data_IF_059546744116
#
_entry.id   IF_059546744116
#
_cell.length_a   1.000
_cell.length_b   1.000
_cell.length_c   1.000
_cell.angle_alpha   90.00
_cell.angle_beta   90.00
_cell.angle_gamma   90.00
#
_symmetry.space_group_name_H-M   'P 1'
#
loop_
_entity.id
_entity.type
_entity.pdbx_description
1 polymer ?
#
# COMPACT_ATOMS: atom_id res chain seq x y z
N UNK A 1 27.69 -29.06 -38.69
CA UNK A 1 27.84 -28.96 -37.71
C UNK A 1 27.52 -27.84 -36.83
N UNK A 2 27.67 -27.58 -35.31
CA UNK A 2 27.00 -26.80 -34.46
C UNK A 2 25.60 -26.82 -34.26
N UNK A 3 25.66 -27.07 -32.81
CA UNK A 3 24.60 -27.06 -31.45
C UNK A 3 23.58 -26.15 -31.52
N UNK A 4 22.19 -26.54 -31.29
CA UNK A 4 21.31 -25.81 -30.79
C UNK A 4 21.02 -25.41 -29.47
N UNK A 5 21.31 -24.49 -28.77
CA UNK A 5 20.82 -24.17 -27.44
C UNK A 5 19.81 -23.89 -26.66
N UNK A 6 19.62 -24.60 -25.59
CA UNK A 6 18.25 -23.56 -24.41
C UNK A 6 17.37 -22.02 -25.24
N UNK A 7 16.63 -22.88 -25.68
CA UNK A 7 14.97 -21.86 -25.41
C UNK A 7 14.35 -21.86 -23.84
N UNK A 8 14.42 -20.65 -23.33
CA UNK A 8 13.37 -20.71 -21.95
C UNK A 8 12.90 -18.68 -22.11
N UNK A 9 11.96 -18.92 -21.68
CA UNK A 9 11.43 -17.19 -21.66
C UNK A 9 11.47 -16.67 -20.79
N UNK A 10 12.03 -15.24 -21.08
CA UNK A 10 11.72 -14.18 -19.51
C UNK A 10 10.65 -13.71 -19.52
N UNK A 11 9.67 -14.24 -19.16
CA UNK A 11 7.94 -13.33 -19.20
C UNK A 11 8.49 -12.34 -17.87
N UNK A 12 8.92 -11.11 -18.28
CA UNK A 12 8.62 -9.95 -17.20
C UNK A 12 7.66 -9.58 -17.45
N UNK A 13 6.41 -10.03 -16.25
CA UNK A 13 5.43 -9.83 -15.77
C UNK A 13 5.61 -8.83 -15.17
N UNK A 14 5.08 -7.27 -15.38
CA UNK A 14 5.17 -5.96 -14.77
C UNK A 14 3.66 -6.16 -14.28
N UNK A 15 3.47 -6.86 -13.59
CA UNK A 15 1.82 -6.63 -12.63
C UNK A 15 1.28 -5.41 -11.86
N UNK A 16 0.71 -3.94 -12.77
CA UNK A 16 0.68 -3.03 -12.44
C UNK A 16 -1.08 -3.12 -11.56
N UNK A 17 -1.35 -4.47 -10.51
CA UNK A 17 -2.51 -4.30 -10.47
C UNK A 17 -2.81 -2.62 -9.31
N UNK A 18 -4.05 -2.66 -9.29
CA UNK A 18 -4.04 -1.45 -8.18
C UNK A 18 -5.49 -1.13 -8.21
N UNK A 19 -5.81 -1.83 -7.18
CA UNK A 19 -7.61 -1.60 -6.53
C UNK A 19 -7.25 -1.45 -4.76
N UNK A 20 -8.11 -0.69 -4.64
CA UNK A 20 -9.72 -0.62 -4.60
C UNK A 20 -10.36 0.65 -5.70
N UNK A 21 -11.59 0.43 -5.88
CA UNK A 21 -12.39 1.72 -6.79
C UNK A 21 -12.12 2.17 -7.97
N UNK A 22 -11.66 1.16 -8.64
CA UNK A 22 -11.76 1.52 -10.36
C UNK A 22 -11.61 0.13 -11.40
N UNK A 23 -12.36 0.00 -11.95
CA UNK A 23 -12.76 -1.35 -13.19
C UNK A 23 -11.85 -1.11 -13.79
N UNK A 24 -10.21 -0.15 -14.08
CA UNK A 24 -9.68 0.29 -15.05
C UNK A 24 -8.62 -0.63 -14.80
N UNK A 25 -8.22 -1.28 -15.12
CA UNK A 25 -6.81 -2.68 -14.84
C UNK A 25 -5.81 -2.51 -16.42
N UNK A 26 -4.51 -2.25 -16.50
CA UNK A 26 -3.89 -2.17 -17.78
C UNK A 26 -2.38 -2.87 -17.59
N UNK A 27 -1.82 -3.71 -18.79
CA UNK A 27 -0.79 -4.24 -18.57
C UNK A 27 -0.17 -3.44 -19.52
N UNK A 28 1.19 -2.96 -19.61
CA UNK A 28 2.53 -2.82 -20.58
C UNK A 28 3.47 -3.78 -20.32
N UNK A 29 3.49 -4.26 -21.28
CA UNK A 29 4.22 -5.62 -21.44
C UNK A 29 5.69 -4.90 -22.41
N UNK A 30 6.58 -4.84 -21.80
CA UNK A 30 8.12 -4.59 -22.43
C UNK A 30 8.77 -5.72 -23.33
N UNK A 31 8.99 -5.69 -24.76
CA UNK A 31 9.37 -6.84 -25.57
C UNK A 31 10.58 -6.21 -26.29
N UNK A 32 11.49 -7.31 -26.33
CA UNK A 32 13.05 -7.54 -26.69
C UNK A 32 12.95 -7.83 -28.20
N UNK A 33 13.32 -7.31 -29.27
CA UNK A 33 13.37 -8.15 -30.64
C UNK A 33 14.51 -7.44 -31.29
N UNK A 34 15.48 -8.12 -31.59
CA UNK A 34 16.54 -7.53 -32.72
C UNK A 34 17.33 -6.36 -32.19
N UNK A 35 17.58 -6.65 -30.88
CA UNK A 35 18.11 -5.51 -30.15
C UNK A 35 17.44 -3.97 -29.82
N UNK A 36 15.93 -4.27 -30.52
CA UNK A 36 15.33 -2.95 -30.56
C UNK A 36 14.43 -2.88 -28.55
N UNK A 37 14.75 -2.22 -27.97
CA UNK A 37 13.40 -2.59 -27.14
C UNK A 37 11.94 -1.49 -27.17
N UNK A 38 11.09 -2.11 -27.38
CA UNK A 38 9.50 -1.39 -27.16
C UNK A 38 8.44 -2.21 -26.30
N UNK A 39 7.26 -1.32 -26.22
CA UNK A 39 6.33 -1.57 -25.36
C UNK A 39 5.11 -1.77 -26.02
N UNK A 40 4.51 -2.78 -25.37
CA UNK A 40 2.95 -3.22 -25.80
C UNK A 40 1.63 -2.70 -24.95
N UNK A 41 1.03 -1.66 -24.90
CA UNK A 41 -0.49 -1.59 -24.19
C UNK A 41 -1.61 -1.72 -25.13
N UNK A 42 -2.94 -2.47 -24.68
CA UNK A 42 -3.65 -2.32 -25.45
C UNK A 42 -3.44 -2.97 -27.27
N UNK A 43 -2.64 -4.21 -27.34
CA UNK A 43 -2.14 -4.30 -28.61
C UNK A 43 -1.50 -3.86 -29.34
N UNK A 44 -0.76 -2.24 -29.22
CA UNK A 44 0.12 -1.24 -30.03
C UNK A 44 1.09 -1.11 -29.28
N UNK A 45 2.32 -0.77 -30.16
CA UNK A 45 3.64 -0.55 -29.70
C UNK A 45 4.15 0.54 -29.57
N UNK A 46 4.79 1.33 -28.71
CA UNK A 46 5.14 2.38 -28.32
C UNK A 46 6.91 2.11 -27.89
N UNK A 47 7.18 3.16 -28.43
CA UNK A 47 9.28 3.46 -28.26
C UNK A 47 9.60 3.27 -26.81
N UNK A 48 8.82 4.42 -26.44
CA UNK A 48 9.54 4.62 -24.76
C UNK A 48 8.38 3.81 -24.21
N UNK A 49 8.52 3.33 -22.73
CA UNK A 49 7.53 3.47 -21.50
C UNK A 49 7.13 4.47 -21.22
N UNK A 50 7.84 6.07 -21.24
CA UNK A 50 6.53 7.29 -21.47
C UNK A 50 5.26 7.24 -22.03
N UNK A 51 5.64 6.83 -23.08
CA UNK A 51 4.45 6.92 -24.58
C UNK A 51 3.53 6.17 -24.24
N UNK A 52 4.17 4.78 -23.80
CA UNK A 52 2.75 3.14 -22.82
C UNK A 52 2.09 4.23 -22.11
N UNK A 53 3.06 5.05 -20.95
CA UNK A 53 2.50 5.46 -19.58
C UNK A 53 0.87 6.47 -20.33
N UNK A 54 1.66 7.32 -21.50
CA UNK A 54 1.34 8.50 -22.19
C UNK A 54 -0.54 7.80 -21.97
N UNK A 55 -0.16 6.78 -23.05
CA UNK A 55 -1.66 6.48 -23.24
C UNK A 55 -2.62 5.97 -22.07
N UNK A 56 -1.85 4.35 -21.29
CA UNK A 56 -2.69 4.38 -20.52
C UNK A 56 -3.55 5.60 -19.35
N UNK A 57 -2.99 6.70 -19.58
CA UNK A 57 -3.49 7.90 -18.61
C UNK A 57 -4.65 8.88 -19.52
N UNK A 58 -4.37 8.47 -20.73
CA UNK A 58 -5.41 9.09 -21.70
C UNK A 58 -6.54 7.59 -21.01
N UNK A 59 -6.30 6.91 -21.68
CA UNK A 59 -7.29 5.45 -22.11
C UNK A 59 -8.61 5.72 -20.32
N UNK A 60 -7.28 5.87 -18.89
CA UNK A 60 -7.90 5.88 -17.46
C UNK A 60 -9.13 7.13 -17.83
N UNK A 61 -8.50 8.17 -18.44
CA UNK A 61 -9.05 9.15 -18.08
C UNK A 61 -10.46 9.10 -18.81
N UNK A 62 -10.64 8.67 -20.17
CA UNK A 62 -11.67 8.38 -20.76
C UNK A 62 -12.43 7.57 -20.08
N UNK A 63 -12.22 6.01 -19.50
CA UNK A 63 -12.66 5.34 -18.77
C UNK A 63 -13.43 6.44 -17.14
N UNK A 64 -12.86 7.16 -16.90
CA UNK A 64 -13.45 7.51 -15.92
C UNK A 64 -14.75 8.73 -16.01
N UNK A 65 -14.18 9.42 -16.79
CA UNK A 65 -15.17 10.50 -17.76
C UNK A 65 -16.06 9.75 -18.10
N UNK A 66 -16.30 8.56 -18.78
CA UNK A 66 -17.56 7.71 -19.02
C UNK A 66 -18.55 7.38 -17.42
N UNK A 67 -17.68 6.96 -16.38
CA UNK A 67 -18.66 6.46 -15.33
C UNK A 67 -19.05 7.85 -14.54
N UNK A 68 -18.82 9.15 -15.04
CA UNK A 68 -18.86 10.23 -13.94
C UNK A 68 -20.04 11.17 -14.95
N UNK A 69 -20.42 10.76 -16.37
CA UNK A 69 -21.32 11.36 -16.59
C UNK A 69 -20.80 12.88 -17.66
N UNK A 70 -19.47 12.71 -17.55
CA UNK A 70 -18.80 14.25 -18.81
C UNK A 70 -18.44 14.90 -17.82
N UNK A 71 -18.59 14.84 -16.64
CA UNK A 71 -17.32 16.04 -15.66
C UNK A 71 -16.18 15.93 -15.43
N UNK A 72 -15.51 16.95 -16.91
CA UNK A 72 -14.12 16.94 -17.35
C UNK A 72 -13.67 17.32 -15.81
N UNK A 73 -12.77 16.44 -15.72
CA UNK A 73 -11.18 16.56 -14.52
C UNK A 73 -9.81 16.64 -15.27
N UNK A 74 -9.85 17.93 -15.73
CA UNK A 74 -8.74 18.33 -15.80
C UNK A 74 -7.17 18.28 -15.13
N UNK A 75 -6.07 17.08 -15.99
CA UNK A 75 -5.04 16.62 -15.20
C UNK A 75 -3.66 17.79 -16.22
N UNK A 76 -2.90 18.26 -15.14
CA UNK A 76 -1.89 18.68 -15.88
C UNK A 76 -0.90 17.97 -16.10
N UNK A 77 -0.38 17.44 -16.48
CA UNK A 77 1.20 16.25 -16.92
C UNK A 77 1.79 16.96 -17.92
N UNK A 78 3.14 17.49 -17.12
CA UNK A 78 4.16 17.77 -17.70
C UNK A 78 5.16 16.77 -17.71
N UNK A 79 5.63 15.83 -18.96
CA UNK A 79 6.50 14.89 -18.72
C UNK A 79 8.06 14.99 -18.87
N UNK A 80 8.22 14.52 -17.47
CA UNK A 80 9.99 14.42 -18.00
C UNK A 80 10.79 13.83 -19.14
N UNK A 81 11.77 14.33 -20.00
CA UNK A 81 12.77 13.36 -20.74
C UNK A 81 13.41 12.65 -20.29
N UNK A 82 13.56 11.11 -20.50
CA UNK A 82 14.42 10.33 -20.29
C UNK A 82 14.91 9.49 -21.41
N UNK A 83 16.64 9.13 -21.28
CA UNK A 83 17.06 8.66 -22.37
C UNK A 83 17.12 7.01 -22.18
N UNK A 84 17.15 6.51 -22.93
CA UNK A 84 16.78 4.62 -22.69
C UNK A 84 18.22 4.01 -22.79
N UNK A 85 18.54 2.92 -22.15
CA UNK A 85 19.75 2.31 -21.53
C UNK A 85 19.98 0.82 -22.58
N UNK A 86 20.70 0.37 -22.41
CA UNK A 86 20.96 -0.64 -23.75
C UNK A 86 20.36 -2.11 -23.07
N UNK A 87 20.43 -3.46 -23.93
CA UNK A 87 19.91 -4.64 -24.10
C UNK A 87 20.52 -5.99 -23.43
N UNK A 88 20.49 -6.39 -22.54
CA UNK A 88 20.86 -7.50 -22.44
C UNK A 88 19.88 -8.79 -22.56
N UNK A 89 20.07 -9.74 -22.90
CA UNK A 89 19.16 -11.22 -23.05
C UNK A 89 20.18 -12.28 -22.75
N UNK A 90 19.65 -13.21 -21.77
CA UNK A 90 19.56 -14.55 -21.78
C UNK A 90 18.21 -15.58 -21.66
N UNK A 91 18.58 -16.48 -22.23
CA UNK A 91 17.45 -18.08 -22.21
C UNK A 91 17.21 -18.56 -21.00
N UNK A 92 16.10 -19.22 -19.87
CA UNK A 92 16.34 -19.74 -19.30
C UNK A 92 15.29 -22.90 -19.20
N UNK A 93 14.84 -24.02 -18.10
CA UNK A 93 14.05 -24.77 -18.43
C UNK A 93 12.25 -24.36 -18.63
N UNK A 94 11.74 -25.77 -18.46
CA UNK A 94 10.52 -26.15 -18.67
C UNK A 94 9.51 -26.47 -17.26
N UNK A 95 8.42 -26.03 -17.04
CA UNK A 95 7.69 -26.65 -15.77
C UNK A 95 7.21 -27.82 -16.10
N UNK A 96 7.66 -28.35 -14.86
CA UNK A 96 6.12 -30.24 -14.63
C UNK A 96 4.80 -29.40 -14.98
N UNK A 97 4.37 -30.62 -15.07
CA UNK A 97 2.93 -30.20 -14.26
C UNK A 97 2.22 -31.12 -13.01
N UNK A 98 1.36 -31.11 -12.70
CA UNK A 98 0.58 -31.66 -11.84
C UNK A 98 -1.30 -31.86 -11.61
N UNK A 99 -1.33 -33.35 -11.23
CA UNK A 99 -3.25 -33.28 -11.32
C UNK A 99 -3.94 -32.70 -10.35
N UNK A 100 -4.93 -32.51 -10.38
CA UNK A 100 -5.89 -32.13 -9.72
C UNK A 100 -6.09 -33.37 -8.09
N UNK A 101 -6.57 -32.47 -7.38
CA UNK A 101 -7.31 -32.98 -6.10
C UNK A 101 -8.38 -33.01 -5.97
N UNK A 102 -9.40 -33.97 -5.71
CA UNK A 102 -11.01 -33.63 -5.41
C UNK A 102 -10.99 -32.49 -4.13
N UNK A 103 -12.27 -32.13 -4.13
CA UNK A 103 -12.82 -31.10 -2.94
C UNK A 103 -13.87 -32.77 -1.87
N UNK A 104 -13.52 -32.13 -0.57
CA UNK A 104 -14.82 -32.22 0.19
C UNK A 104 -15.15 -31.39 1.55
N UNK A 105 -16.22 -31.53 2.02
CA UNK A 105 -16.62 -30.23 2.61
C UNK A 105 -17.28 -30.57 4.31
N UNK A 106 -16.58 -30.17 4.92
CA UNK A 106 -17.14 -30.45 6.57
C UNK A 106 -18.35 -29.41 7.02
N UNK A 107 -19.20 -29.57 7.67
CA UNK A 107 -20.48 -29.30 7.90
C UNK A 107 -20.88 -27.77 8.83
N UNK A 108 -21.41 -27.41 9.48
CA UNK A 108 -21.99 -26.06 10.14
C UNK A 108 -22.45 -26.30 10.65
N UNK A 109 -22.02 -25.88 12.47
CA UNK A 109 -23.19 -26.11 13.59
C UNK A 109 -23.81 -25.33 13.39
N UNK A 110 -25.08 -25.24 13.83
CA UNK A 110 -26.00 -23.93 14.36
C UNK A 110 -26.05 -23.55 15.50
N UNK A 111 -26.59 -22.24 15.70
CA UNK A 111 -25.89 -21.69 16.90
C UNK A 111 -27.23 -21.78 18.37
N UNK A 112 -26.25 -21.82 19.74
CA UNK A 112 -26.95 -21.58 20.99
C UNK A 112 -27.66 -20.45 21.23
N UNK A 113 -28.31 -20.24 22.56
CA UNK A 113 -29.59 -19.44 23.03
C UNK A 113 -28.72 -17.91 23.46
N UNK A 114 -30.02 -16.98 23.52
CA UNK A 114 -29.86 -15.45 24.28
C UNK A 114 -29.92 -15.73 25.47
N UNK A 115 -28.60 -15.03 26.07
CA UNK A 115 -29.19 -14.19 27.33
C UNK A 115 -29.37 -13.27 27.68
N UNK A 116 -30.53 -12.39 28.28
CA UNK A 116 -31.20 -11.25 28.61
C UNK A 116 -30.78 -10.25 29.27
N UNK A 117 -30.48 -8.59 28.87
CA UNK A 117 -29.84 -7.69 29.91
C UNK A 117 -30.30 -7.47 31.02
N UNK A 118 -28.75 -7.12 31.84
CA UNK A 118 -29.34 -6.72 33.30
C UNK A 118 -29.15 -5.03 32.93
N UNK A 119 -30.23 -4.33 33.67
CA UNK A 119 -30.20 -2.98 33.69
C UNK A 119 -28.74 -2.23 34.53
N UNK A 120 -28.73 -0.78 34.46
CA UNK A 120 -28.25 -0.52 34.96
C UNK A 120 -27.70 0.99 35.11
N UNK A 121 -27.74 1.72 36.18
CA UNK A 121 -28.16 2.98 36.16
C UNK A 121 -27.12 4.00 36.59
N UNK A 122 -26.83 5.24 36.14
CA UNK A 122 -25.29 5.77 36.00
C UNK A 122 -24.83 6.58 37.50
N UNK A 123 -24.18 6.40 37.25
CA UNK A 123 -22.76 7.11 38.69
C UNK A 123 -21.32 7.41 38.49
N UNK A 124 -21.01 8.30 38.06
CA UNK A 124 -20.00 9.50 37.86
C UNK A 124 -18.46 8.34 38.32
N UNK A 125 -17.47 8.42 37.09
CA UNK A 125 -16.22 8.70 37.51
C UNK A 125 -15.68 8.68 36.22
N UNK A 126 -14.99 9.18 35.56
CA UNK A 126 -14.54 8.82 34.38
C UNK A 126 -12.57 8.87 34.70
N UNK A 127 -12.45 7.46 35.35
CA UNK A 127 -10.79 7.10 35.27
C UNK A 127 -10.28 7.29 33.76
N UNK A 128 -9.67 8.20 33.54
CA UNK A 128 -8.40 7.87 32.00
C UNK A 128 -7.43 6.86 32.21
N UNK A 129 -8.09 5.42 31.89
CA UNK A 129 -7.46 4.15 31.89
C UNK A 129 -6.41 4.83 30.61
N UNK A 130 -4.99 4.53 31.52
CA UNK A 130 -4.00 5.08 30.19
C UNK A 130 -3.77 3.40 29.48
N UNK A 131 -3.90 4.30 27.86
CA UNK A 131 -3.72 3.35 26.77
C UNK A 131 -3.09 2.39 26.85
N UNK A 132 -3.12 1.04 26.93
CA UNK A 132 -2.73 -0.25 27.35
C UNK A 132 -1.61 -0.57 25.85
N UNK A 133 -0.88 0.07 24.98
CA UNK A 133 -0.03 -0.36 24.05
C UNK A 133 0.41 -1.63 24.08
N UNK A 134 -0.14 -2.89 23.22
CA UNK A 134 0.24 -4.00 23.48
C UNK A 134 1.90 -4.42 23.21
N UNK A 135 2.84 -4.57 24.08
CA UNK A 135 4.15 -4.69 24.10
C UNK A 135 4.31 -6.00 23.23
N UNK A 136 5.05 -5.57 21.58
CA UNK A 136 5.56 -6.61 21.01
C UNK A 136 6.22 -7.92 21.23
N UNK A 137 6.13 -9.04 20.87
CA UNK A 137 6.48 -10.27 21.14
C UNK A 137 7.74 -10.40 21.04
N UNK A 138 8.73 -11.16 21.70
CA UNK A 138 10.11 -11.67 21.50
C UNK A 138 10.45 -11.96 19.89
N UNK A 139 9.58 -12.79 19.45
CA UNK A 139 9.52 -13.33 17.74
C UNK A 139 8.64 -12.48 17.01
N UNK A 140 8.81 -11.31 16.32
CA UNK A 140 8.05 -10.34 15.63
C UNK A 140 8.60 -11.60 14.66
N UNK A 141 10.00 -11.82 13.63
CA UNK A 141 10.76 -11.61 13.24
C UNK A 141 10.92 -13.61 13.18
N UNK A 142 10.25 -13.36 11.40
CA UNK A 142 9.95 -14.93 10.86
C UNK A 142 10.89 -14.95 9.49
N UNK A 143 11.75 -15.86 9.49
CA UNK A 143 13.13 -15.42 8.15
C UNK A 143 12.33 -16.03 6.66
N UNK A 144 10.71 -16.45 6.66
CA UNK A 144 10.21 -16.42 5.82
C UNK A 144 9.84 -14.72 4.92
N UNK A 145 10.19 -13.79 5.81
CA UNK A 145 9.78 -12.41 5.60
C UNK A 145 10.78 -11.78 4.89
N UNK A 146 11.92 -12.53 5.57
CA UNK A 146 13.76 -11.24 4.83
C UNK A 146 13.74 -11.65 3.97
N UNK A 147 14.25 -10.94 3.18
CA UNK A 147 14.73 -10.75 1.75
C UNK A 147 16.28 -11.27 1.63
N UNK A 148 16.68 -11.58 0.72
CA UNK A 148 18.16 -11.98 0.39
C UNK A 148 19.28 -11.10 0.37
N UNK A 149 19.87 -11.11 0.83
CA UNK A 149 21.32 -9.90 0.62
C UNK A 149 21.31 -9.75 -0.57
N UNK A 150 21.80 -10.40 -1.30
CA UNK A 150 21.95 -10.70 -2.98
C UNK A 150 20.60 -9.73 -3.90
N UNK A 151 19.33 -9.48 -3.21
CA UNK A 151 18.06 -8.84 -3.69
C UNK A 151 17.77 -7.14 -3.10
N UNK A 152 18.54 -7.05 -2.09
CA UNK A 152 18.80 -5.48 -0.99
C UNK A 152 19.88 -4.96 -2.16
N UNK A 153 21.24 -5.48 -2.06
CA UNK A 153 21.95 -5.08 -2.54
C UNK A 153 22.09 -4.67 -4.37
N UNK A 154 21.13 -5.24 -4.78
CA UNK A 154 20.34 -4.95 -6.51
C UNK A 154 19.90 -3.46 -6.34
N UNK A 155 19.10 -3.16 -5.59
CA UNK A 155 18.09 -2.26 -5.13
C UNK A 155 18.85 -0.84 -5.86
N UNK A 156 17.73 -0.32 -6.63
CA UNK A 156 18.29 0.88 -7.41
C UNK A 156 17.95 1.98 -6.50
N UNK A 157 18.80 3.01 -6.21
CA UNK A 157 18.60 3.77 -5.01
C UNK A 157 18.13 5.36 -5.97
N UNK A 158 16.87 5.50 -5.38
CA UNK A 158 16.01 6.92 -5.57
C UNK A 158 16.52 7.95 -5.04
N UNK A 159 16.72 9.07 -4.96
CA UNK A 159 16.59 10.62 -4.42
C UNK A 159 15.68 10.71 -3.41
N UNK A 160 15.27 10.20 -2.12
CA UNK A 160 14.43 10.17 -1.22
C UNK A 160 13.85 11.39 -1.19
N UNK A 161 14.88 12.48 -1.15
CA UNK A 161 14.42 14.26 -0.89
C UNK A 161 13.87 15.12 -2.43
N UNK A 162 13.68 14.17 -3.41
CA UNK A 162 13.17 14.74 -4.91
C UNK A 162 11.77 13.82 -4.25
N UNK A 163 11.79 12.41 -4.69
CA UNK A 163 10.47 11.91 -4.37
C UNK A 163 9.69 12.59 -3.02
N UNK A 164 9.67 12.77 -2.03
CA UNK A 164 9.49 13.15 -0.66
C UNK A 164 8.90 14.58 -1.57
N UNK A 165 9.04 15.48 -2.10
CA UNK A 165 8.14 16.77 -2.95
C UNK A 165 7.13 15.76 -3.99
N UNK A 166 7.32 15.14 -4.55
CA UNK A 166 6.12 14.67 -6.02
C UNK A 166 5.23 14.89 -5.03
N UNK A 167 4.40 15.58 -5.52
CA UNK A 167 2.58 15.78 -5.05
C UNK A 167 2.65 15.51 -3.45
N UNK A 168 3.40 16.32 -2.93
CA UNK A 168 3.48 16.81 -1.27
C UNK A 168 2.49 17.82 -0.76
N UNK A 169 1.41 17.39 -0.04
CA UNK A 169 0.40 18.22 0.89
C UNK A 169 1.33 19.69 1.64
N UNK A 170 2.38 19.77 1.55
CA UNK A 170 3.18 21.31 1.83
C UNK A 170 4.43 21.21 3.08
N UNK A 171 4.62 21.89 3.38
CA UNK A 171 5.83 21.70 4.32
C UNK A 171 5.67 20.66 5.78
N UNK A 172 3.89 21.02 6.15
CA UNK A 172 4.09 20.02 7.49
C UNK A 172 4.38 18.31 7.21
N UNK A 173 3.87 17.86 6.14
CA UNK A 173 4.28 16.72 6.07
C UNK A 173 5.69 16.35 5.78
N UNK A 174 6.21 17.01 4.74
CA UNK A 174 7.80 17.29 4.99
C UNK A 174 8.20 17.19 6.15
N UNK A 175 7.99 18.32 6.98
CA UNK A 175 8.18 18.05 8.58
C UNK A 175 8.54 16.91 9.34
N UNK A 176 7.51 16.56 9.53
CA UNK A 176 6.75 15.38 9.64
C UNK A 176 7.49 14.03 9.30
N UNK A 177 8.15 13.93 8.17
CA UNK A 177 8.41 12.66 7.87
C UNK A 177 10.04 13.04 7.77
N UNK A 178 10.75 14.25 7.81
CA UNK A 178 12.21 14.57 8.23
C UNK A 178 12.48 13.94 9.51
N UNK A 179 11.36 14.41 10.59
CA UNK A 179 11.77 13.87 11.99
C UNK A 179 11.35 12.61 12.30
N UNK A 180 10.61 12.18 11.62
CA UNK A 180 10.13 10.35 11.74
C UNK A 180 11.67 9.62 11.06
N UNK A 181 11.80 9.92 10.20
CA UNK A 181 12.50 8.78 9.07
C UNK A 181 14.35 9.65 8.96
N UNK A 182 14.47 10.63 10.05
CA UNK A 182 16.18 10.67 10.49
C UNK A 182 16.83 9.39 10.82
N UNK A 183 17.91 9.30 10.25
CA UNK A 183 18.53 7.86 10.59
C UNK A 183 17.98 6.77 9.85
N UNK A 184 17.22 6.95 9.17
CA UNK A 184 16.17 5.36 8.77
C UNK A 184 17.45 4.75 8.01
N UNK A 185 17.63 3.55 8.04
CA UNK A 185 18.26 2.56 7.05
C UNK A 185 17.65 1.58 6.57
N UNK A 186 17.37 1.43 5.16
CA UNK A 186 16.60 -0.15 4.76
C UNK A 186 17.59 -0.90 4.43
N UNK A 187 19.07 -0.46 4.10
CA UNK A 187 19.90 -1.67 3.81
C UNK A 187 20.62 -2.09 4.95
N UNK A 188 20.05 -1.97 6.31
CA UNK A 188 19.81 -2.71 7.42
C UNK A 188 18.54 -2.99 8.49
N UNK A 189 17.61 -2.33 8.15
CA UNK A 189 16.33 -2.60 8.56
C UNK A 189 15.68 -4.08 7.60
N UNK A 190 16.11 -3.91 6.37
CA UNK A 190 15.52 -5.62 6.13
C UNK A 190 16.28 -6.64 6.63
N UNK A 191 17.25 -7.06 7.42
CA UNK A 191 17.84 -7.65 8.01
C UNK A 191 16.80 -8.63 9.28
N UNK A 192 15.58 -7.53 9.59
CA UNK A 192 14.77 -7.72 11.12
C UNK A 192 13.42 -8.38 10.31
N UNK A 193 13.29 -7.93 8.66
CA UNK A 193 12.20 -7.70 7.57
C UNK A 193 11.16 -6.58 7.77
N UNK A 194 12.16 -5.67 8.29
CA UNK A 194 11.53 -4.53 8.17
C UNK A 194 10.64 -3.46 9.46
N UNK A 195 11.57 -4.11 10.67
CA UNK A 195 10.74 -3.69 12.12
C UNK A 195 10.70 -2.40 12.77
N UNK A 196 12.46 -1.66 11.98
CA UNK A 196 12.21 0.07 12.13
C UNK A 196 11.24 0.89 11.11
N UNK A 197 11.00 0.29 10.10
CA UNK A 197 10.03 1.03 9.13
C UNK A 197 8.57 0.57 9.71
N UNK A 198 8.22 -0.68 10.15
CA UNK A 198 6.55 -0.10 10.97
C UNK A 198 6.45 -0.19 11.88
N UNK A 199 7.22 0.18 12.79
CA UNK A 199 7.46 0.92 14.54
C UNK A 199 7.27 2.83 13.94
N UNK A 200 8.12 3.15 12.88
CA UNK A 200 7.62 4.65 12.45
C UNK A 200 6.94 5.12 11.64
N UNK A 201 6.60 3.87 10.88
CA UNK A 201 5.03 3.96 10.32
C UNK A 201 4.12 4.43 11.42
N UNK A 202 4.00 4.07 12.44
CA UNK A 202 3.11 4.11 13.37
C UNK A 202 3.48 5.22 14.42
N UNK A 203 5.14 5.88 14.37
CA UNK A 203 5.09 6.87 14.83
C UNK A 203 4.88 8.59 13.67
N UNK A 204 5.20 8.10 12.42
CA UNK A 204 4.60 8.95 11.66
C UNK A 204 3.07 9.23 11.31
N UNK A 205 2.25 8.36 11.35
CA UNK A 205 0.31 8.34 11.95
C UNK A 205 0.36 9.20 13.13
N UNK A 206 0.71 8.68 14.15
CA UNK A 206 0.48 9.53 15.07
C UNK A 206 0.96 10.98 15.38
N UNK A 207 2.10 11.14 14.75
CA UNK A 207 2.39 12.45 14.13
C UNK A 207 0.87 13.52 13.26
N UNK A 208 0.73 12.58 12.33
CA UNK A 208 -0.35 13.02 11.40
C UNK A 208 -2.05 13.22 12.55
N UNK A 209 -2.13 11.68 13.43
CA UNK A 209 -2.87 11.88 14.43
C UNK A 209 -3.15 12.91 14.98
N UNK A 210 -2.33 13.47 15.84
CA UNK A 210 -1.90 14.43 16.44
C UNK A 210 -1.95 16.19 16.51
N UNK A 211 -1.74 16.11 14.81
CA UNK A 211 -2.07 17.23 14.50
C UNK A 211 -3.64 17.77 13.75
N UNK A 212 -4.02 16.25 13.92
CA UNK A 212 -5.60 16.70 13.46
C UNK A 212 -6.45 16.34 14.00
N UNK A 213 -5.86 16.67 15.82
CA UNK A 213 -6.82 16.28 16.81
C UNK A 213 -7.23 15.57 17.48
N UNK A 214 -7.07 14.01 16.90
CA UNK A 214 -7.70 12.88 17.33
C UNK A 214 -6.60 11.67 18.25
N UNK A 215 -6.90 10.79 18.77
CA UNK A 215 -6.19 10.44 19.89
C UNK A 215 -5.40 9.21 18.78
N UNK A 216 -3.95 9.29 19.71
CA UNK A 216 -2.93 8.19 19.21
C UNK A 216 -3.48 6.57 18.97
N UNK A 217 -2.86 5.87 18.25
CA UNK A 217 -3.28 4.29 17.41
C UNK A 217 -2.10 4.09 18.15
N UNK A 218 -2.39 2.74 19.07
CA UNK A 218 -1.77 1.80 19.54
C UNK A 218 -1.43 0.57 18.68
N UNK A 219 -0.32 -0.04 18.88
CA UNK A 219 -0.11 -1.15 18.23
C UNK A 219 -0.76 -2.39 18.52
N UNK A 220 -1.29 -3.16 18.03
CA UNK A 220 -1.46 -4.67 17.74
C UNK A 220 -1.05 -5.42 17.02
N UNK A 221 -0.45 -6.68 17.79
CA UNK A 221 0.23 -7.58 16.84
C UNK A 221 -0.64 -8.74 16.09
N UNK A 222 -1.94 -8.93 16.11
CA UNK A 222 -2.52 -9.24 15.42
C UNK A 222 -3.16 -8.94 14.02
N UNK A 223 -3.29 -7.49 14.34
CA UNK A 223 -3.15 -6.75 12.91
C UNK A 223 -1.51 -6.45 12.44
N UNK A 224 -0.84 -6.71 12.82
CA UNK A 224 0.76 -7.04 12.00
C UNK A 224 0.94 -8.26 11.94
N UNK A 225 0.38 -9.27 12.55
CA UNK A 225 0.47 -10.35 11.59
C UNK A 225 -0.08 -10.49 10.60
N UNK A 226 -1.48 -10.35 10.68
CA UNK A 226 -2.62 -10.69 9.60
C UNK A 226 -2.09 -9.36 8.53
N UNK A 227 -1.60 -8.40 8.76
CA UNK A 227 -1.12 -7.18 7.60
C UNK A 227 0.55 -8.29 6.88
N UNK A 228 1.36 -8.90 7.86
CA UNK A 228 2.41 -9.56 7.22
C UNK A 228 2.35 -10.56 6.33
N UNK A 229 1.32 -11.44 6.87
CA UNK A 229 1.09 -12.92 6.17
C UNK A 229 0.23 -11.98 4.76
N UNK A 230 -0.46 -10.79 4.77
CA UNK A 230 -0.94 -10.07 3.34
C UNK A 230 0.24 -9.40 2.35
N UNK A 231 1.06 -8.84 3.27
CA UNK A 231 1.89 -8.18 2.04
C UNK A 231 2.95 -9.56 1.94
N UNK A 232 3.07 -10.49 2.30
CA UNK A 232 4.22 -11.55 1.86
C UNK A 232 3.16 -11.77 0.71
N UNK A 233 1.33 -12.27 0.55
CA UNK A 233 0.81 -12.91 -0.59
C UNK A 233 0.79 -11.71 -1.43
N UNK A 234 0.56 -10.36 -1.39
CA UNK A 234 0.77 -9.43 -2.13
C UNK A 234 2.33 -9.78 -3.27
N UNK A 235 3.18 -9.26 -2.49
CA UNK A 235 4.46 -9.71 -2.93
C UNK A 235 5.11 -11.11 -3.91
N UNK A 236 3.94 -12.08 -3.66
CA UNK A 236 4.56 -13.80 -4.24
C UNK A 236 3.50 -13.27 -5.51
N UNK A 237 2.47 -13.06 -5.59
CA UNK A 237 1.91 -12.97 -6.65
C UNK A 237 1.59 -11.63 -7.38
N UNK A 238 2.68 -10.70 -7.03
CA UNK A 238 2.76 -9.22 -7.45
C UNK A 238 1.40 -8.59 -7.89
N UNK A 239 0.74 -8.54 -6.70
CA UNK A 239 -0.71 -7.99 -6.56
C UNK A 239 -0.57 -6.54 -6.21
N UNK A 240 -1.97 -5.99 -5.87
CA UNK A 240 -2.14 -4.48 -5.05
C UNK A 240 -3.67 -4.70 -4.90
N UNK A 241 -4.11 -5.17 -4.46
CA UNK A 241 -5.33 -5.39 -3.93
C UNK A 241 -6.09 -5.38 -2.28
N UNK A 242 -7.18 -4.99 -1.91
CA UNK A 242 -7.02 -5.61 -0.37
C UNK A 242 -7.69 -6.58 -0.22
N UNK A 243 -7.23 -6.70 0.98
CA UNK A 243 -7.56 -8.17 1.62
C UNK A 243 -9.17 -8.77 1.96
N UNK A 244 -9.50 -9.37 1.34
CA UNK A 244 -11.23 -9.79 1.70
C UNK A 244 -11.58 -10.49 2.75
N UNK A 245 -10.55 -10.47 3.93
CA UNK A 245 -10.71 -10.85 4.94
C UNK A 245 -10.99 -9.60 5.76
N UNK A 246 -10.60 -8.12 5.47
CA UNK A 246 -10.67 -7.56 6.38
C UNK A 246 -12.05 -7.10 6.96
N UNK A 247 -13.34 -7.19 5.50
CA UNK A 247 -14.55 -6.90 6.31
C UNK A 247 -15.12 -7.89 7.16
N UNK A 248 -15.03 -9.40 6.90
CA UNK A 248 -15.38 -9.69 7.98
C UNK A 248 -14.69 -9.63 9.53
N UNK A 249 -13.56 -9.48 9.38
CA UNK A 249 -13.03 -9.05 10.54
C UNK A 249 -13.06 -7.80 11.23
N UNK A 250 -13.75 -6.66 10.49
CA UNK A 250 -14.26 -5.58 11.23
C UNK A 250 -12.75 -4.60 11.30
N UNK A 251 -11.96 -4.40 10.05
CA UNK A 251 -10.49 -3.90 9.75
C UNK A 251 -11.11 -3.12 8.91
N UNK A 252 -9.62 -2.20 8.65
CA UNK A 252 -9.72 -1.24 7.48
C UNK A 252 -8.77 -1.22 6.93
N UNK A 253 -8.15 -1.05 6.17
CA UNK A 253 -6.38 -1.02 5.79
C UNK A 253 -5.73 -0.20 4.71
N UNK A 254 -4.64 0.66 4.80
CA UNK A 254 -4.29 1.00 3.48
C UNK A 254 -3.02 0.00 2.76
N UNK A 255 -2.67 0.27 1.45
CA UNK A 255 -1.86 -0.28 1.19
C UNK A 255 -0.53 0.71 0.22
N UNK A 256 0.51 0.40 0.48
CA UNK A 256 1.69 1.13 -0.46
C UNK A 256 2.25 -0.06 -1.30
N UNK A 257 3.27 0.14 -2.81
CA UNK A 257 3.60 -0.71 -3.56
C UNK A 257 4.68 0.09 -4.42
N UNK A 258 5.94 0.05 -3.84
CA UNK A 258 7.11 1.18 -4.59
C UNK A 258 8.05 0.18 -4.51
N UNK A 259 9.28 0.78 -4.81
CA UNK A 259 10.63 0.80 -4.79
C UNK A 259 11.35 0.54 -3.45
N UNK A 260 11.93 -0.44 -2.68
CA UNK A 260 11.87 -0.63 -1.26
C UNK A 260 12.71 0.42 -1.06
N UNK A 261 13.86 1.18 -2.00
CA UNK A 261 14.51 2.72 -1.10
C UNK A 261 13.65 3.44 -1.15
N UNK A 262 12.12 3.60 -1.24
CA UNK A 262 11.33 4.45 -1.21
C UNK A 262 10.21 4.28 -0.03
N UNK A 263 10.56 3.05 0.17
CA UNK A 263 9.39 2.32 1.56
C UNK A 263 9.08 3.38 3.00
N UNK A 264 9.97 4.38 3.06
CA UNK A 264 9.66 5.60 3.66
C UNK A 264 8.52 6.51 3.83
N UNK A 265 8.56 6.81 2.42
CA UNK A 265 7.59 7.69 1.92
C UNK A 265 5.89 7.01 2.11
N UNK A 266 5.32 5.74 2.11
CA UNK A 266 4.61 5.03 1.88
C UNK A 266 3.43 6.40 2.93
N UNK A 267 3.71 5.92 4.48
CA UNK A 267 2.96 7.09 5.32
C UNK A 267 2.34 8.13 5.05
N UNK A 268 3.69 9.04 4.41
CA UNK A 268 3.63 10.42 4.21
C UNK A 268 2.42 10.46 2.75
N UNK A 269 2.71 9.63 1.79
CA UNK A 269 2.37 9.94 0.92
C UNK A 269 0.71 9.22 0.81
N UNK A 270 0.18 8.80 1.61
CA UNK A 270 -1.19 8.35 2.17
C UNK A 270 -1.43 9.60 2.66
N UNK A 271 -0.60 10.07 3.84
CA UNK A 271 -1.10 11.16 4.08
C UNK A 271 -1.38 12.70 3.42
N UNK A 272 -0.36 12.62 2.46
CA UNK A 272 -0.42 13.78 1.47
C UNK A 272 -1.57 13.87 0.59
N UNK A 273 -2.81 12.71 0.45
CA UNK A 273 -3.95 12.99 -0.20
C UNK A 273 -4.75 14.23 0.17
N UNK A 274 -4.32 14.35 1.57
CA UNK A 274 -5.15 15.54 2.30
C UNK A 274 -4.86 17.06 1.61
N UNK A 275 -4.43 16.42 0.70
CA UNK A 275 -4.54 17.99 -0.37
C UNK A 275 -5.56 18.11 -1.47
N UNK A 276 -6.03 16.51 -1.51
CA UNK A 276 -7.72 16.41 -2.52
C UNK A 276 -8.46 16.03 -1.48
N UNK A 277 -8.71 16.30 0.04
CA UNK A 277 -9.78 16.19 0.57
C UNK A 277 -10.68 17.55 0.85
N UNK A 278 -11.99 17.31 0.45
CA UNK A 278 -13.07 18.47 0.95
C UNK A 278 -13.68 18.54 2.49
N UNK A 279 -12.97 19.21 3.70
CA UNK A 279 -13.43 19.09 4.58
C UNK A 279 -14.71 19.86 4.82
N UNK A 280 -15.52 20.96 4.21
CA UNK A 280 -16.92 21.04 3.74
C UNK A 280 -17.83 20.02 3.86
N UNK A 281 -17.19 19.14 2.34
CA UNK A 281 -18.22 17.95 1.66
C UNK A 281 -18.13 16.75 2.95
N UNK A 282 -17.38 16.52 3.80
CA UNK A 282 -17.15 15.42 5.21
C UNK A 282 -17.67 14.16 4.71
N UNK A 283 -17.20 13.87 3.26
CA UNK A 283 -17.59 12.35 2.85
C UNK A 283 -16.49 11.57 1.89
N UNK A 284 -16.68 10.46 1.42
CA UNK A 284 -15.49 9.89 0.86
C UNK A 284 -15.49 10.53 -0.61
N UNK A 285 -13.92 10.87 -1.16
CA UNK A 285 -13.36 11.33 -2.04
C UNK A 285 -12.29 10.38 -2.94
N UNK A 286 -12.60 9.48 -4.32
CA UNK A 286 -11.73 8.87 -4.43
C UNK A 286 -10.46 9.31 -4.76
N UNK A 287 -9.30 8.64 -3.80
CA UNK A 287 -8.16 9.13 -3.59
C UNK A 287 -7.67 9.79 -2.34
N UNK A 288 -8.63 9.67 -1.50
CA UNK A 288 -8.22 9.93 0.08
C UNK A 288 -8.59 9.19 0.70
N UNK A 289 -8.64 8.07 0.63
CA UNK A 289 -8.83 7.37 1.36
C UNK A 289 -8.08 6.70 1.99
N UNK A 290 -6.63 6.57 1.84
CA UNK A 290 -5.35 6.43 2.64
C UNK A 290 -5.44 7.32 3.89
N UNK A 291 -5.49 8.89 3.90
CA UNK A 291 -5.34 9.44 4.23
C UNK A 291 -6.75 9.93 5.49
N UNK A 292 -7.88 9.27 4.70
CA UNK A 292 -8.87 9.40 5.98
C UNK A 292 -9.31 8.06 6.93
N UNK A 293 -8.37 6.88 6.17
CA UNK A 293 -7.92 6.30 7.22
C UNK A 293 -6.68 6.24 7.99
N UNK A 294 -5.90 6.95 7.77
CA UNK A 294 -4.83 7.51 8.75
C UNK A 294 -5.40 8.00 9.88
N UNK A 295 -6.37 9.26 9.78
CA UNK A 295 -6.91 10.07 10.63
C UNK A 295 -8.13 9.90 11.27
N UNK A 296 -8.94 8.73 10.86
CA UNK A 296 -9.82 8.18 11.64
C UNK A 296 -9.92 8.16 13.23
N UNK A 297 -10.36 9.03 13.81
CA UNK A 297 -10.92 9.11 15.11
C UNK A 297 -11.39 8.06 15.74
N UNK A 298 -12.29 7.16 15.12
CA UNK A 298 -12.50 5.91 15.89
C UNK A 298 -11.96 4.84 15.83
N UNK A 299 -11.05 4.85 14.79
CA UNK A 299 -9.94 3.95 15.03
C UNK A 299 -9.00 3.76 16.10
N UNK A 300 -8.46 2.93 16.75
CA UNK A 300 -7.93 3.22 18.44
C UNK A 300 -6.34 2.09 17.83
N UNK A 301 -6.46 1.17 16.94
CA UNK A 301 -5.52 0.27 16.86
C UNK A 301 -4.97 0.02 15.48
N UNK A 302 -3.58 -0.13 15.61
CA UNK A 302 -3.09 -0.51 13.68
C UNK A 302 -1.94 -1.54 13.98
N UNK A 303 -1.68 -2.64 13.39
CA UNK A 303 -0.39 -3.26 12.51
C UNK A 303 -0.84 -3.19 11.64
N UNK A 304 1.06 -3.16 11.07
CA UNK A 304 1.53 -3.05 9.77
C UNK A 304 2.83 -4.49 9.34
N UNK A 305 2.72 -4.75 8.20
CA UNK A 305 3.16 -5.55 7.90
C UNK A 305 3.90 -5.22 6.43
N UNK A 306 5.20 -5.80 6.21
CA UNK A 306 6.14 -5.09 5.38
C UNK A 306 6.92 -6.18 4.44
N UNK A 307 6.68 -6.69 3.21
CA UNK A 307 7.26 -7.89 2.48
C UNK A 307 8.04 -7.22 1.18
N UNK A 308 9.67 -7.76 1.07
CA UNK A 308 10.05 -6.96 -0.53
C UNK A 308 10.17 -8.43 -0.98
N UNK A 309 9.52 -8.10 -2.56
CA UNK A 309 9.50 -9.10 -3.45
C UNK A 309 10.22 -8.59 -5.02
N UNK A 310 11.38 -9.06 -5.43
CA UNK A 310 11.85 -8.48 -6.84
C UNK A 310 11.87 -6.97 -6.77
N UNK A 311 12.92 -6.27 -5.92
CA UNK A 311 12.61 -5.02 -5.98
C UNK A 311 11.53 -3.94 -5.06
N UNK A 312 10.53 -4.40 -5.25
CA UNK A 312 9.44 -4.16 -4.71
C UNK A 312 9.02 -4.31 -3.60
N UNK A 313 8.79 -3.35 -2.79
CA UNK A 313 8.15 -3.56 -1.29
C UNK A 313 6.88 -2.93 -0.76
N UNK A 314 6.11 -3.96 -0.36
CA UNK A 314 4.70 -4.11 0.16
C UNK A 314 4.61 -4.11 1.38
N UNK A 315 3.94 -2.76 1.76
CA UNK A 315 3.51 -2.16 3.13
C UNK A 315 1.75 -2.50 2.92
N UNK A 316 1.65 -3.02 4.10
CA UNK A 316 0.04 -3.22 4.27
C UNK A 316 -0.08 -2.81 6.34
N UNK A 317 -1.01 -2.26 6.19
CA UNK A 317 -1.54 -1.26 7.49
C UNK A 317 -2.84 -1.71 7.74
N UNK A 318 -3.26 -2.80 8.97
CA UNK A 318 -4.55 -2.72 9.10
C UNK A 318 -4.83 -2.01 9.91
N UNK A 319 -6.21 -1.53 10.26
CA UNK A 319 -6.82 -0.51 11.41
C UNK A 319 -7.89 -1.06 11.96
N UNK A 320 -8.39 -1.20 13.49
CA UNK A 320 -9.46 -1.56 14.08
C UNK A 320 -9.66 -0.22 14.95
N UNK A 321 -11.43 -0.21 15.35
CA UNK A 321 -12.14 -0.39 14.05
C UNK A 321 -11.80 0.12 12.75
N UNK A 322 -12.57 -0.31 11.88
CA UNK A 322 -12.12 0.32 10.37
C UNK A 322 -12.76 1.71 10.48
N UNK A 323 -11.80 2.36 9.87
CA UNK A 323 -11.67 3.61 9.36
C UNK A 323 -13.14 3.51 7.84
N UNK A 324 -13.11 4.56 7.41
CA UNK A 324 -13.89 5.07 6.05
C UNK A 324 -15.30 4.64 5.84
N UNK A 325 -16.09 4.98 6.60
CA UNK A 325 -17.59 4.47 7.14
C UNK A 325 -18.25 5.51 6.63
N UNK A 326 -19.08 5.22 5.63
CA UNK A 326 -20.10 5.91 5.10
C UNK A 326 -21.42 6.23 5.80
N UNK A 327 -21.17 8.20 6.04
CA UNK A 327 -22.01 9.28 6.61
C UNK A 327 -21.27 9.52 7.97
N UNK A 328 -20.28 8.74 8.50
CA UNK A 328 -19.17 8.89 9.69
C UNK A 328 -18.18 9.81 9.23
N UNK A 329 -18.27 10.35 8.37
CA UNK A 329 -16.88 11.03 8.04
C UNK A 329 -16.46 12.49 9.03
N UNK A 330 -17.82 12.98 8.96
CA UNK A 330 -18.14 14.25 9.98
C UNK A 330 -17.58 14.10 11.59
N UNK A 331 -17.86 13.15 11.80
CA UNK A 331 -17.54 12.54 12.87
C UNK A 331 -15.66 12.25 13.65
N UNK A 332 -15.29 11.90 12.27
CA UNK A 332 -13.89 11.20 12.62
C UNK A 332 -13.03 11.87 11.57
N UNK A 333 -12.76 12.91 10.23
CA UNK A 333 -12.29 13.53 9.75
C UNK A 333 -11.85 14.74 10.27
N UNK A 334 -10.82 15.31 10.71
CA UNK A 334 -11.08 16.72 10.95
C UNK A 334 -9.94 17.46 10.44
N UNK A 335 -10.00 19.00 10.11
CA UNK A 335 -8.84 19.75 9.60
C UNK A 335 -7.94 19.49 10.38
N UNK A 336 -6.81 19.92 9.99
CA UNK A 336 -5.53 20.10 10.97
C UNK A 336 -6.01 21.24 11.58
N UNK A 337 -5.31 21.01 12.68
CA UNK A 337 -5.03 22.10 14.17
C UNK A 337 -4.77 23.10 13.89
N UNK A 338 -4.69 24.63 14.12
CA UNK A 338 -4.00 26.16 13.39
C UNK A 338 -2.04 25.92 13.85
N UNK A 339 -2.16 25.61 14.91
CA UNK A 339 -0.88 25.34 15.60
C UNK A 339 -0.01 24.41 14.69
N UNK A 340 -0.06 23.67 13.53
CA UNK A 340 0.43 22.36 12.93
C UNK A 340 0.43 23.04 11.15
N UNK A 341 -0.25 23.88 10.33
CA UNK A 341 -0.18 24.11 9.20
C UNK A 341 1.08 24.69 8.65
#
# INVERSE_FOLDING_TARGET
MWSKSSFFIAIFALFGFLTLCSGFSYQIKQVIRNGESYFIYNNKRYGTFQEAMDQVNKDMTEYFNKMTGGSSVIWITRTPKIQPLPVMTTPRPNKPVWPALKTTRPSRPRPSSRIPPKTVKPGTKSTTKSVVTQKPPKSRIDPKYIPSAAEVDKLYTFDVNQEKKKKSSGPFSERVYDEVWNGYNYKNDYKTGYLDMRDRILKETNRYRQAHGVPALTYDYNLEKASQEYAKYLGDYNLFEHDPKNRPNGWGENLAKMSASLGSLATKKWYDEVSMYDFAKNKYVPGTGHFTALVWKETKKVGCGIYMKREILYVVCKYSPAGNMLNEFHKNVFKRLPQYN
#
